data_IF_731592791148
#
_entry.id   IF_731592791148
#
_cell.length_a   1.000
_cell.length_b   1.000
_cell.length_c   1.000
_cell.angle_alpha   90.00
_cell.angle_beta   90.00
_cell.angle_gamma   90.00
#
_symmetry.space_group_name_H-M   'P 1'
#
loop_
_entity.id
_entity.type
_entity.pdbx_description
1 polymer ?
#
# COMPACT_ATOMS: atom_id res chain seq x y z
N UNK A 1 20.97 -17.52 24.12
CA UNK A 1 19.53 -17.31 22.97
C UNK A 1 20.27 -16.38 22.64
N UNK A 2 20.54 -16.30 21.23
CA UNK A 2 20.63 -14.98 20.28
C UNK A 2 19.19 -14.02 20.52
N UNK A 3 19.45 -13.03 20.96
CA UNK A 3 18.05 -12.22 20.69
C UNK A 3 18.32 -11.59 19.69
N UNK A 4 17.10 -11.59 18.83
CA UNK A 4 16.52 -11.28 17.68
C UNK A 4 17.03 -9.49 18.09
N UNK A 5 17.67 -8.83 17.24
CA UNK A 5 17.84 -7.17 17.19
C UNK A 5 16.40 -6.65 16.58
N UNK A 6 15.81 -5.79 17.16
CA UNK A 6 14.39 -5.48 16.54
C UNK A 6 14.98 -4.16 16.59
N UNK A 7 15.68 -4.25 15.29
CA UNK A 7 15.79 -3.27 14.03
C UNK A 7 14.81 -2.76 13.33
N UNK A 8 13.63 -3.14 13.62
CA UNK A 8 12.20 -2.61 12.94
C UNK A 8 11.79 -1.25 13.87
N UNK A 9 12.31 0.22 13.39
CA UNK A 9 10.87 0.93 13.05
C UNK A 9 10.37 0.64 12.25
N UNK A 10 9.80 -0.34 11.39
CA UNK A 10 9.19 -0.36 10.40
C UNK A 10 7.81 -0.85 11.30
N UNK A 11 6.91 -0.18 10.63
CA UNK A 11 5.39 -0.17 11.21
C UNK A 11 5.12 -1.90 10.86
N UNK A 12 5.14 -2.78 12.11
CA UNK A 12 4.01 -3.83 11.92
C UNK A 12 2.86 -3.79 11.43
N UNK A 13 2.29 -3.99 10.59
CA UNK A 13 1.19 -3.81 10.24
C UNK A 13 0.01 -4.73 11.37
N UNK A 14 -0.69 -3.79 12.42
CA UNK A 14 -1.51 -4.07 13.45
C UNK A 14 -2.77 -5.82 12.79
N UNK A 15 -2.99 -5.61 11.16
CA UNK A 15 -4.15 -6.20 11.17
C UNK A 15 -3.30 -6.51 10.00
N UNK A 16 -3.84 -7.88 8.94
CA UNK A 16 -3.33 -8.70 7.97
C UNK A 16 -4.27 -7.53 6.94
N UNK A 17 -3.91 -7.66 5.23
CA UNK A 17 -3.98 -6.91 4.83
C UNK A 17 -5.54 -6.60 4.52
N UNK A 18 -6.47 -5.71 4.56
CA UNK A 18 -7.75 -5.78 4.79
C UNK A 18 -8.04 -5.61 3.53
N UNK A 19 -7.59 -5.02 2.51
CA UNK A 19 -7.82 -3.98 1.31
C UNK A 19 -8.47 -5.32 0.19
N UNK A 20 -8.66 -6.41 0.64
CA UNK A 20 -9.34 -7.60 -0.39
C UNK A 20 -10.42 -7.74 -0.06
N UNK A 21 -10.98 -7.43 1.51
CA UNK A 21 -12.42 -7.73 1.84
C UNK A 21 -13.15 -6.71 1.18
N UNK A 22 -12.36 -5.42 1.53
CA UNK A 22 -13.50 -3.96 1.19
C UNK A 22 -13.78 -4.11 -0.64
N UNK A 23 -12.56 -4.24 -1.33
CA UNK A 23 -12.59 -4.76 -2.56
C UNK A 23 -13.70 -6.11 -3.31
N UNK A 24 -13.90 -6.77 -2.41
CA UNK A 24 -14.78 -8.42 -2.73
C UNK A 24 -16.21 -7.50 -1.91
N UNK A 25 -16.39 -6.60 -1.47
CA UNK A 25 -17.45 -6.16 -0.54
C UNK A 25 -18.09 -5.14 -1.79
N UNK A 26 -17.24 -4.40 -2.15
CA UNK A 26 -17.47 -3.28 -3.15
C UNK A 26 -18.10 -4.05 -4.77
N UNK A 27 -17.52 -5.01 -5.61
CA UNK A 27 -17.70 -6.20 -6.30
C UNK A 27 -19.13 -6.72 -6.02
N UNK A 28 -18.98 -7.11 -4.89
CA UNK A 28 -20.37 -7.74 -5.06
C UNK A 28 -22.27 -6.97 -4.73
N UNK A 29 -21.90 -5.95 -4.06
CA UNK A 29 -22.65 -4.89 -3.81
C UNK A 29 -22.96 -4.11 -5.53
N UNK A 30 -21.73 -4.01 -5.95
CA UNK A 30 -21.96 -3.49 -7.62
C UNK A 30 -22.88 -4.42 -8.51
N UNK A 31 -23.03 -5.73 -8.02
CA UNK A 31 -23.49 -6.87 -8.72
C UNK A 31 -24.72 -6.75 -8.56
N UNK A 32 -24.98 -6.46 -7.27
CA UNK A 32 -26.38 -6.60 -6.16
C UNK A 32 -26.96 -5.10 -7.20
N UNK A 33 -26.22 -3.83 -7.84
CA UNK A 33 -27.03 -2.85 -8.07
C UNK A 33 -26.93 -3.22 -9.82
N UNK A 34 -26.55 -4.04 -10.38
CA UNK A 34 -26.58 -4.06 -12.22
C UNK A 34 -28.05 -4.55 -12.33
N UNK A 35 -28.72 -4.97 -11.89
CA UNK A 35 -30.42 -5.40 -12.39
C UNK A 35 -31.29 -4.32 -12.24
N UNK A 36 -30.99 -3.55 -11.68
CA UNK A 36 -31.84 -2.23 -11.45
C UNK A 36 -31.00 -0.81 -12.39
N UNK A 37 -29.62 -1.10 -12.38
CA UNK A 37 -29.24 0.07 -12.79
C UNK A 37 -29.56 -0.16 -14.69
N UNK A 38 -29.03 -1.39 -14.94
CA UNK A 38 -29.62 -1.71 -16.60
C UNK A 38 -30.96 -2.23 -16.87
N UNK A 39 -31.99 -1.87 -15.56
CA UNK A 39 -33.46 -1.49 -15.34
C UNK A 39 -34.24 -3.22 -15.99
N UNK A 40 -33.43 -3.72 -15.49
CA UNK A 40 -34.30 -5.39 -15.54
C UNK A 40 -35.27 -6.06 -14.80
N UNK A 41 -35.14 -4.80 -13.35
CA UNK A 41 -35.31 -5.21 -12.24
C UNK A 41 -35.99 -4.13 -11.50
N UNK A 42 -37.12 -3.45 -11.52
CA UNK A 42 -37.35 -2.08 -10.85
C UNK A 42 -38.84 -2.58 -9.93
N UNK A 43 -38.29 -3.33 -8.90
CA UNK A 43 -39.86 -3.53 -7.89
C UNK A 43 -39.10 -3.02 -6.83
N UNK A 44 -40.29 -2.60 -5.74
CA UNK A 44 -39.98 -2.78 -4.45
C UNK A 44 -38.83 -3.54 -3.74
N UNK A 45 -39.57 -5.14 -3.84
CA UNK A 45 -38.58 -6.17 -3.36
C UNK A 45 -36.98 -6.19 -4.39
N UNK A 46 -36.75 -5.72 -5.30
CA UNK A 46 -35.55 -5.36 -5.79
C UNK A 46 -35.10 -4.64 -5.20
N UNK A 47 -35.10 -3.21 -5.27
CA UNK A 47 -34.58 -2.24 -4.08
C UNK A 47 -34.20 -2.69 -2.42
N UNK A 48 -35.01 -2.96 -2.24
CA UNK A 48 -34.60 -3.48 -0.44
C UNK A 48 -33.61 -4.83 -0.89
N UNK A 49 -33.91 -5.64 -1.78
CA UNK A 49 -32.78 -6.41 -1.54
C UNK A 49 -31.61 -5.67 -2.24
N UNK A 50 -31.03 -5.19 -2.84
CA UNK A 50 -30.32 -4.17 -3.57
C UNK A 50 -29.65 -3.90 -2.31
N UNK A 51 -30.67 -3.17 -1.35
CA UNK A 51 -30.29 -2.47 -0.05
C UNK A 51 -29.46 -2.38 0.97
N UNK A 52 -29.93 -4.43 0.95
CA UNK A 52 -29.11 -5.08 2.05
C UNK A 52 -27.87 -5.33 1.97
N UNK A 53 -27.40 -5.62 0.33
CA UNK A 53 -26.69 -6.26 -0.13
C UNK A 53 -25.28 -4.91 0.17
N UNK A 54 -26.18 -3.66 -0.47
CA UNK A 54 -25.09 -2.31 0.07
C UNK A 54 -24.63 -2.06 0.85
N UNK A 55 -25.78 -1.95 2.14
CA UNK A 55 -25.30 -1.96 3.56
C UNK A 55 -24.47 -2.97 4.33
N UNK A 56 -24.76 -4.20 4.05
CA UNK A 56 -23.31 -5.27 4.75
C UNK A 56 -22.20 -5.70 3.41
N UNK A 57 -22.14 -5.53 2.30
CA UNK A 57 -20.78 -5.59 1.61
C UNK A 57 -20.69 -4.72 1.34
N UNK A 58 -21.32 -3.32 0.95
CA UNK A 58 -20.78 -2.71 0.46
C UNK A 58 -19.99 -1.70 1.60
N UNK A 59 -21.71 -1.12 2.39
CA UNK A 59 -20.79 -0.66 3.79
C UNK A 59 -19.91 -1.20 4.59
N UNK A 60 -20.66 -2.47 4.85
CA UNK A 60 -20.28 -3.14 6.44
C UNK A 60 -18.53 -3.58 6.19
N UNK A 61 -18.13 -4.21 4.94
CA UNK A 61 -16.85 -4.81 4.35
C UNK A 61 -15.45 -3.49 4.07
N UNK A 62 -16.22 -3.28 3.75
CA UNK A 62 -15.52 -1.29 3.29
C UNK A 62 -15.29 -0.50 4.88
N UNK A 63 -15.84 -0.68 5.68
CA UNK A 63 -16.07 -0.02 7.00
C UNK A 63 -14.94 -0.66 7.73
N UNK A 64 -14.90 -2.00 7.99
CA UNK A 64 -13.98 -2.56 8.57
C UNK A 64 -12.51 -2.77 7.92
N UNK A 65 -12.59 -2.74 6.47
CA UNK A 65 -11.52 -2.14 5.69
C UNK A 65 -10.92 -0.98 6.11
N UNK A 66 -11.07 -0.52 6.06
CA UNK A 66 -10.97 1.53 6.17
C UNK A 66 -10.39 1.84 6.84
N UNK A 67 -11.22 1.12 8.77
CA UNK A 67 -10.60 1.58 9.95
C UNK A 67 -9.49 0.35 10.58
N UNK A 68 -9.45 -1.50 10.02
CA UNK A 68 -8.11 -1.51 9.87
C UNK A 68 -7.08 -0.84 9.04
N UNK A 69 -6.77 -0.01 7.77
CA UNK A 69 -6.34 0.16 7.12
C UNK A 69 -5.89 1.54 7.86
N UNK A 70 -6.06 1.97 8.40
CA UNK A 70 -5.54 3.30 9.49
C UNK A 70 -4.89 2.71 10.96
N UNK A 71 -5.53 1.60 11.11
CA UNK A 71 -4.53 0.64 12.41
C UNK A 71 -3.46 0.78 11.67
N UNK A 72 -3.41 -0.20 10.41
CA UNK A 72 -2.09 -0.28 9.56
C UNK A 72 -1.24 1.34 9.14
N UNK A 73 -1.83 2.62 9.26
CA UNK A 73 -1.42 3.67 9.17
C UNK A 73 -1.59 3.93 7.12
N UNK A 74 -2.20 3.25 6.86
CA UNK A 74 -2.36 3.33 5.28
C UNK A 74 -3.20 4.32 5.24
N UNK A 75 -3.02 5.26 5.02
CA UNK A 75 -4.23 7.12 5.05
C UNK A 75 -4.83 6.72 3.98
N UNK A 76 -3.85 6.31 2.60
CA UNK A 76 -4.61 6.13 1.56
C UNK A 76 -5.99 5.51 1.32
N UNK A 77 -5.72 4.05 1.97
CA UNK A 77 -6.56 3.19 2.02
C UNK A 77 -7.37 3.55 3.03
N UNK A 78 -7.43 3.77 4.02
CA UNK A 78 -8.05 4.31 4.88
C UNK A 78 -9.67 4.90 4.89
N UNK A 79 -9.13 6.25 4.21
CA UNK A 79 -9.87 7.43 3.85
C UNK A 79 -10.89 6.63 2.88
N UNK A 80 -9.92 6.12 1.93
CA UNK A 80 -11.24 5.69 0.73
C UNK A 80 -12.20 4.82 1.39
N UNK A 81 -11.92 3.50 1.72
CA UNK A 81 -12.72 2.70 2.26
C UNK A 81 -13.80 3.06 3.05
N UNK A 82 -12.96 4.16 4.48
CA UNK A 82 -14.23 4.86 5.06
C UNK A 82 -15.17 5.59 4.28
N UNK A 83 -15.05 6.42 3.26
CA UNK A 83 -15.75 7.23 2.35
C UNK A 83 -16.73 6.72 1.45
N UNK A 84 -16.12 5.29 0.55
CA UNK A 84 -17.21 4.51 -0.38
C UNK A 84 -18.27 4.28 0.84
N UNK A 85 -17.63 3.80 2.12
CA UNK A 85 -18.61 2.40 3.45
C UNK A 85 -19.84 3.31 3.18
N UNK A 86 -19.61 4.78 3.64
CA UNK A 86 -20.84 5.52 3.90
C UNK A 86 -21.58 6.20 2.67
N UNK A 87 -20.74 5.95 1.76
CA UNK A 87 -21.57 5.98 0.29
C UNK A 87 -22.18 5.00 -0.10
N UNK A 88 -22.00 3.65 0.30
CA UNK A 88 -23.25 2.67 0.21
C UNK A 88 -23.98 2.80 1.21
N UNK A 89 -23.60 3.20 2.42
CA UNK A 89 -25.20 3.28 3.35
C UNK A 89 -25.52 4.38 2.81
N UNK A 90 -25.50 5.15 2.39
CA UNK A 90 -26.34 6.60 1.70
C UNK A 90 -27.33 5.77 0.80
N UNK A 91 -26.53 5.01 -0.10
CA UNK A 91 -27.29 4.34 -1.28
C UNK A 91 -28.28 3.16 -0.83
N UNK A 92 -27.40 2.50 0.14
CA UNK A 92 -28.77 1.71 1.03
C UNK A 92 -30.15 1.90 1.90
N UNK A 93 -29.48 3.38 1.92
CA UNK A 93 -31.05 3.89 3.05
C UNK A 93 -31.78 4.60 1.62
N UNK A 94 -31.28 4.66 0.61
CA UNK A 94 -31.90 5.74 -0.11
C UNK A 94 -32.91 4.33 -0.82
N UNK A 95 -32.30 3.29 -1.10
CA UNK A 95 -32.77 2.13 -1.75
C UNK A 95 -34.03 1.49 -0.97
N UNK A 96 -33.59 1.51 0.05
CA UNK A 96 -34.58 1.03 1.20
C UNK A 96 -35.97 1.52 1.27
N UNK A 97 -35.79 3.38 1.17
CA UNK A 97 -36.58 4.09 1.47
C UNK A 97 -37.75 4.20 0.58
N UNK A 98 -37.34 3.95 -0.81
CA UNK A 98 -37.87 3.88 -1.91
C UNK A 98 -39.16 3.36 -2.03
N UNK A 99 -37.90 1.84 -1.85
CA UNK A 99 -38.92 0.08 -1.61
C UNK A 99 -39.82 0.21 -1.02
N UNK A 100 -39.76 0.90 0.29
CA UNK A 100 -40.36 0.73 1.48
C UNK A 100 -41.60 1.94 1.64
N UNK A 101 -41.42 3.04 0.75
CA UNK A 101 -42.44 4.00 1.13
C UNK A 101 -42.25 4.91 -0.37
N UNK A 102 -41.94 4.73 -1.11
CA UNK A 102 -41.75 5.32 -2.09
C UNK A 102 -40.87 6.96 -2.03
N UNK A 103 -40.11 7.09 -1.06
CA UNK A 103 -39.68 8.07 -0.68
C UNK A 103 -38.37 8.23 -1.53
N UNK A 104 -38.10 9.17 -1.92
CA UNK A 104 -36.75 10.07 -2.95
C UNK A 104 -36.25 11.20 -2.07
N UNK A 105 -34.41 10.89 -1.62
CA UNK A 105 -33.58 11.88 -1.19
C UNK A 105 -33.63 13.11 -1.88
N UNK A 106 -33.30 14.31 -1.55
CA UNK A 106 -33.93 15.34 -1.89
C UNK A 106 -33.09 15.72 -3.65
N UNK A 107 -32.87 15.88 -4.66
CA UNK A 107 -32.62 15.98 -5.98
C UNK A 107 -31.01 16.37 -5.89
N UNK A 108 -31.68 18.15 -5.46
CA UNK A 108 -30.60 18.51 -4.93
C UNK A 108 -29.62 18.89 -3.90
N UNK A 109 -29.96 18.56 -2.94
CA UNK A 109 -28.76 18.00 -1.80
C UNK A 109 -28.14 16.91 -2.37
N UNK A 110 -28.44 15.72 -3.10
CA UNK A 110 -27.72 14.40 -3.95
C UNK A 110 -26.92 15.13 -4.72
N UNK A 111 -27.42 15.87 -5.71
CA UNK A 111 -26.39 16.47 -6.75
C UNK A 111 -25.42 17.41 -6.06
N UNK A 112 -25.53 18.18 -5.05
CA UNK A 112 -24.22 19.18 -4.40
C UNK A 112 -23.15 18.00 -3.81
N UNK A 113 -23.59 17.09 -3.08
CA UNK A 113 -22.80 15.94 -2.46
C UNK A 113 -21.71 14.83 -3.99
N UNK A 114 -23.01 14.70 -4.92
CA UNK A 114 -22.26 14.04 -5.94
C UNK A 114 -21.05 14.89 -5.88
N UNK A 115 -21.26 16.38 -6.37
CA UNK A 115 -20.33 17.48 -7.44
C UNK A 115 -19.25 17.24 -6.70
N UNK A 116 -18.90 17.46 -4.89
CA UNK A 116 -17.98 17.65 -4.10
C UNK A 116 -17.21 15.86 -3.71
N UNK A 117 -17.81 15.17 -4.05
CA UNK A 117 -17.17 13.57 -4.09
C UNK A 117 -16.31 13.45 -5.45
N UNK A 118 -16.78 14.58 -6.46
CA UNK A 118 -16.14 14.27 -8.23
C UNK A 118 -15.20 15.00 -7.27
N UNK A 119 -14.92 15.98 -7.03
CA UNK A 119 -13.51 16.69 -6.61
C UNK A 119 -12.77 16.02 -6.01
N UNK A 120 -13.31 15.62 -5.02
CA UNK A 120 -12.75 14.57 -3.64
C UNK A 120 -11.76 13.24 -4.42
N UNK A 121 -12.28 12.71 -5.36
CA UNK A 121 -11.73 11.70 -5.72
C UNK A 121 -11.05 11.77 -6.85
N UNK A 122 -11.29 12.93 -7.31
CA UNK A 122 -10.07 13.55 -8.44
C UNK A 122 -9.16 13.81 -8.08
N UNK A 123 -8.60 14.07 -7.20
CA UNK A 123 -7.18 14.28 -6.06
C UNK A 123 -7.16 13.50 -5.61
N UNK A 124 -7.85 12.10 -5.32
CA UNK A 124 -7.21 11.09 -4.77
C UNK A 124 -6.81 9.74 -6.24
N UNK A 125 -7.60 10.14 -7.10
CA UNK A 125 -6.81 9.11 -8.45
C UNK A 125 -5.69 9.75 -9.09
N UNK A 126 -5.22 11.34 -8.99
CA UNK A 126 -3.80 11.36 -9.05
C UNK A 126 -2.80 10.76 -7.88
N UNK A 127 -3.47 10.68 -6.87
CA UNK A 127 -2.41 10.29 -5.65
C UNK A 127 -2.40 8.55 -6.01
N UNK A 128 -3.52 8.57 -6.76
CA UNK A 128 -3.45 6.33 -6.51
C UNK A 128 -2.48 6.06 -7.73
N UNK A 129 -2.41 6.91 -8.86
CA UNK A 129 -1.48 6.80 -10.08
C UNK A 129 0.10 6.97 -9.71
N UNK A 130 0.52 7.53 -8.77
CA UNK A 130 1.85 6.18 -7.96
C UNK A 130 1.91 5.10 -7.13
N UNK A 131 1.15 4.32 -6.97
CA UNK A 131 0.85 3.17 -6.32
C UNK A 131 0.90 2.22 -7.76
N UNK A 132 -0.56 2.40 -8.41
CA UNK A 132 -0.12 1.39 -9.79
C UNK A 132 -1.36 1.79 -10.76
N UNK A 133 -1.19 1.44 -12.03
CA UNK A 133 -2.12 2.00 -13.12
C UNK A 133 -3.54 1.54 -12.89
N UNK A 134 -3.62 -0.14 -12.73
CA UNK A 134 -4.86 -0.27 -12.08
C UNK A 134 -5.55 -0.24 -11.09
N UNK A 135 -5.14 0.54 -10.47
CA UNK A 135 -5.78 1.41 -9.10
C UNK A 135 -6.04 2.79 -9.67
N UNK A 136 -4.98 3.33 -10.64
CA UNK A 136 -5.48 4.55 -11.15
C UNK A 136 -7.05 4.30 -12.13
N UNK A 137 -6.69 3.40 -12.83
CA UNK A 137 -7.51 3.14 -13.57
C UNK A 137 -9.27 2.94 -13.08
N UNK A 138 -9.07 1.76 -11.54
CA UNK A 138 -9.42 2.17 -10.80
C UNK A 138 -10.60 3.20 -10.56
N UNK A 139 -10.02 3.96 -9.65
CA UNK A 139 -10.56 5.16 -9.82
C UNK A 139 -10.58 6.77 -10.43
N UNK A 140 -10.48 6.58 -11.22
CA UNK A 140 -10.62 7.23 -12.56
C UNK A 140 -12.19 6.61 -13.21
N UNK A 141 -12.25 5.54 -13.43
CA UNK A 141 -13.80 4.83 -13.69
C UNK A 141 -14.74 4.76 -12.64
N UNK A 142 -14.66 5.73 -11.41
CA UNK A 142 -15.16 6.02 -10.05
C UNK A 142 -15.68 8.14 -10.75
N UNK A 143 -14.23 7.85 -11.00
CA UNK A 143 -14.22 9.90 -11.49
C UNK A 143 -15.27 10.23 -12.74
N UNK A 144 -15.44 9.19 -13.85
CA UNK A 144 -16.11 9.03 -14.75
C UNK A 144 -17.08 9.06 -14.45
N UNK A 145 -17.64 7.88 -13.62
CA UNK A 145 -19.15 7.85 -13.05
C UNK A 145 -20.07 8.97 -12.88
N UNK A 146 -19.32 9.72 -11.87
CA UNK A 146 -19.62 10.93 -10.75
C UNK A 146 -20.27 12.04 -11.79
N UNK A 147 -18.91 12.17 -13.02
CA UNK A 147 -19.10 13.30 -14.03
C UNK A 147 -20.64 13.01 -14.94
N UNK A 148 -20.48 11.49 -15.36
CA UNK A 148 -21.98 11.02 -15.53
C UNK A 148 -23.15 11.02 -14.85
N UNK A 149 -23.12 11.08 -13.53
CA UNK A 149 -24.06 11.25 -12.97
C UNK A 149 -24.54 12.97 -12.20
N UNK A 150 -23.13 14.04 -12.47
CA UNK A 150 -23.57 15.31 -12.50
C UNK A 150 -23.96 15.72 -13.40
N UNK A 151 -23.46 15.21 -14.73
CA UNK A 151 -24.56 15.84 -16.33
C UNK A 151 -25.88 15.53 -16.18
N UNK A 152 -26.14 13.82 -15.71
CA UNK A 152 -27.54 13.26 -16.02
C UNK A 152 -28.14 14.42 -15.23
N UNK A 153 -27.82 14.82 -13.80
CA UNK A 153 -28.38 15.12 -12.67
C UNK A 153 -29.18 16.91 -12.94
N UNK A 154 -28.33 17.14 -13.90
CA UNK A 154 -27.81 18.54 -13.80
C UNK A 154 -28.93 18.90 -15.16
N UNK A 155 -28.69 18.59 -16.39
CA UNK A 155 -29.37 18.19 -17.48
C UNK A 155 -30.72 17.49 -17.71
N UNK A 156 -30.96 16.33 -16.76
CA UNK A 156 -32.21 15.61 -17.17
C UNK A 156 -32.26 14.62 -17.92
N UNK A 157 -30.73 14.10 -18.68
CA UNK A 157 -30.67 13.24 -19.57
C UNK A 157 -31.37 12.14 -19.23
N UNK A 158 -31.65 11.49 -19.82
CA UNK A 158 -31.48 9.36 -19.79
C UNK A 158 -30.64 8.72 -20.40
N UNK A 159 -30.04 9.53 -21.78
CA UNK A 159 -28.48 8.74 -22.10
C UNK A 159 -27.63 8.76 -21.59
N UNK A 160 -27.11 9.02 -20.08
CA UNK A 160 -26.34 8.30 -19.38
C UNK A 160 -26.84 7.63 -18.48
N UNK A 161 -27.85 6.95 -18.42
CA UNK A 161 -28.00 6.16 -17.34
C UNK A 161 -27.57 4.68 -18.10
N UNK A 162 -27.01 3.89 -18.89
CA UNK A 162 -26.39 3.19 -19.78
C UNK A 162 -24.99 3.49 -19.10
N UNK A 163 -24.26 4.54 -19.46
CA UNK A 163 -22.84 4.69 -19.58
C UNK A 163 -22.65 4.62 -17.84
N UNK A 164 -23.17 5.18 -16.81
CA UNK A 164 -23.25 4.49 -15.46
C UNK A 164 -23.25 3.47 -15.02
N UNK A 165 -24.46 2.66 -15.76
CA UNK A 165 -24.48 1.06 -15.38
C UNK A 165 -23.41 0.47 -16.13
N UNK A 166 -22.37 0.91 -17.27
CA UNK A 166 -21.15 0.16 -17.49
C UNK A 166 -19.94 0.54 -16.81
N UNK A 167 -19.65 1.92 -16.26
CA UNK A 167 -18.78 2.37 -15.27
C UNK A 167 -19.19 1.27 -13.96
N UNK A 168 -20.36 1.34 -13.24
CA UNK A 168 -20.44 0.49 -12.26
C UNK A 168 -19.94 -0.60 -12.46
N UNK A 169 -20.76 -1.67 -13.55
CA UNK A 169 -20.00 -3.36 -13.54
C UNK A 169 -18.29 -3.04 -14.33
N UNK A 170 -17.76 -1.59 -14.31
CA UNK A 170 -16.11 -1.83 -14.65
C UNK A 170 -15.59 -1.66 -13.25
N UNK A 171 -16.21 -1.07 -12.50
CA UNK A 171 -15.34 -0.62 -11.22
C UNK A 171 -15.24 -1.79 -10.78
N UNK A 172 -16.66 -2.55 -10.52
CA UNK A 172 -16.76 -3.74 -9.62
C UNK A 172 -15.96 -4.79 -10.40
N UNK A 173 -15.77 -5.30 -11.54
CA UNK A 173 -14.56 -5.83 -11.96
C UNK A 173 -13.41 -5.66 -11.90
N UNK A 174 -12.64 -4.24 -11.88
CA UNK A 174 -11.55 -4.17 -11.28
C UNK A 174 -11.43 -4.60 -10.35
N UNK A 175 -12.17 -3.93 -9.09
CA UNK A 175 -11.87 -3.81 -7.99
C UNK A 175 -12.12 -5.75 -7.34
N UNK A 176 -12.88 -6.77 -8.57
CA UNK A 176 -12.62 -8.10 -7.98
C UNK A 176 -10.85 -8.61 -8.76
N UNK A 177 -10.92 -7.84 -9.72
CA UNK A 177 -9.26 -8.28 -10.15
C UNK A 177 -8.57 -7.78 -9.15
N UNK A 178 -8.33 -6.89 -8.66
CA UNK A 178 -7.82 -6.55 -7.33
C UNK A 178 -7.57 -7.15 -6.29
N UNK A 179 -9.09 -7.71 -5.90
CA UNK A 179 -9.10 -8.54 -4.63
C UNK A 179 -8.31 -9.87 -4.74
N UNK A 180 -8.28 -10.46 -6.27
CA UNK A 180 -7.80 -12.21 -6.56
C UNK A 180 -6.54 -11.80 -6.27
N UNK A 181 -6.05 -11.16 -6.94
CA UNK A 181 -4.71 -10.71 -6.90
C UNK A 181 -3.68 -10.38 -5.79
N UNK A 182 -4.55 -9.59 -4.85
CA UNK A 182 -4.18 -9.75 -3.37
C UNK A 182 -3.99 -11.33 -2.38
N UNK A 183 -5.42 -11.70 -2.85
CA UNK A 183 -5.40 -13.47 -2.27
C UNK A 183 -4.68 -14.20 -3.02
N UNK A 184 -4.81 -14.38 -3.83
CA UNK A 184 -4.35 -15.37 -5.15
C UNK A 184 -2.97 -15.49 -5.08
N UNK A 185 -1.91 -14.44 -5.30
CA UNK A 185 -0.51 -14.13 -5.60
C UNK A 185 -0.03 -14.70 -4.67
N UNK A 186 -0.25 -14.51 -3.39
CA UNK A 186 0.60 -14.82 -2.21
C UNK A 186 0.54 -16.49 -1.81
N UNK A 187 -0.43 -16.87 -1.79
CA UNK A 187 -0.73 -18.33 -1.69
C UNK A 187 -0.39 -19.14 -2.76
N UNK A 188 -0.28 -18.33 -4.35
CA UNK A 188 0.01 -19.40 -5.54
C UNK A 188 1.70 -18.79 -5.46
N UNK A 189 2.31 -18.00 -5.01
CA UNK A 189 3.98 -17.84 -4.83
C UNK A 189 4.71 -17.32 -6.12
N UNK A 190 3.33 -17.07 -7.19
CA UNK A 190 3.33 -16.03 -8.74
C UNK A 190 2.23 -15.34 -8.44
N UNK A 191 2.79 -14.26 -10.00
CA UNK A 191 2.02 -13.50 -10.20
C UNK A 191 0.49 -14.05 -11.29
N UNK A 192 -0.32 -14.47 -10.86
CA UNK A 192 -1.24 -15.12 -11.70
C UNK A 192 -2.29 -13.43 -12.14
N UNK A 193 -2.70 -12.62 -11.48
CA UNK A 193 -3.69 -11.95 -11.75
C UNK A 193 -2.60 -10.80 -11.63
N UNK A 194 -2.07 -10.36 -12.68
CA UNK A 194 -1.09 -9.07 -12.88
C UNK A 194 -1.75 -8.00 -12.66
N UNK A 195 -0.56 -7.35 -11.90
CA UNK A 195 -1.05 -5.74 -11.10
C UNK A 195 0.28 -5.02 -12.12
N UNK A 196 -0.30 -4.28 -12.82
CA UNK A 196 0.46 -3.11 -13.06
C UNK A 196 1.21 -2.27 -12.32
N UNK A 197 3.33 -1.82 -12.26
CA UNK A 197 3.35 -1.00 -11.56
C UNK A 197 3.03 0.50 -11.65
N UNK A 198 3.19 1.97 -10.69
CA UNK A 198 2.84 2.97 -11.21
C UNK A 198 2.53 3.70 -12.36
N UNK A 199 1.98 4.19 -12.51
CA UNK A 199 1.51 5.77 -13.69
C UNK A 199 2.16 6.48 -14.07
N UNK A 200 2.57 7.14 -12.32
CA UNK A 200 3.11 8.70 -12.43
C UNK A 200 4.93 7.80 -11.59
N UNK A 201 5.95 8.55 -11.37
CA UNK A 201 7.05 7.92 -11.38
C UNK A 201 7.37 9.55 -10.33
N UNK A 202 7.62 9.79 -8.95
CA UNK A 202 8.24 10.62 -8.25
C UNK A 202 9.23 10.43 -8.06
N UNK A 203 10.82 11.58 -8.28
CA UNK A 203 11.46 10.99 -8.25
C UNK A 203 11.79 10.97 -5.97
N UNK A 204 12.62 10.05 -6.33
CA UNK A 204 13.04 9.69 -4.65
C UNK A 204 13.77 10.32 -3.94
N UNK A 205 12.82 10.91 -3.12
CA UNK A 205 13.54 11.74 -1.83
C UNK A 205 15.08 11.21 -1.29
N UNK A 206 15.62 12.21 -1.72
CA UNK A 206 17.07 12.47 -0.68
C UNK A 206 16.79 11.48 0.10
N UNK A 207 17.43 10.11 0.61
CA UNK A 207 17.73 9.13 1.75
C UNK A 207 18.89 9.14 1.80
N UNK A 208 19.87 8.60 3.13
CA UNK A 208 20.65 8.13 3.56
C UNK A 208 20.93 7.23 2.75
N UNK A 209 22.23 7.56 2.42
CA UNK A 209 23.25 6.67 1.54
C UNK A 209 23.28 5.51 1.80
N UNK A 210 22.72 4.31 2.26
CA UNK A 210 23.49 3.28 2.85
C UNK A 210 24.44 2.11 2.43
N UNK A 211 24.98 2.67 1.13
CA UNK A 211 25.97 1.91 -0.09
C UNK A 211 27.10 1.63 0.55
N UNK A 212 27.95 2.83 1.43
CA UNK A 212 29.21 2.61 2.19
C UNK A 212 29.10 1.69 3.62
N UNK A 213 27.94 1.78 4.39
CA UNK A 213 27.08 1.23 4.97
C UNK A 213 27.57 -0.34 4.80
N UNK A 214 26.83 -0.66 3.77
CA UNK A 214 26.18 -2.17 3.17
C UNK A 214 28.09 -2.53 2.68
N UNK A 215 28.62 -1.84 2.07
CA UNK A 215 30.11 -2.54 1.25
C UNK A 215 31.16 -2.30 2.23
N UNK A 216 31.00 -1.91 4.02
CA UNK A 216 32.07 -1.97 5.17
C UNK A 216 31.53 -3.16 5.94
N UNK A 217 30.15 -3.44 5.91
CA UNK A 217 29.53 -4.76 6.01
C UNK A 217 29.79 -5.94 5.27
N UNK A 218 29.85 -6.18 4.47
CA UNK A 218 29.67 -6.51 3.40
C UNK A 218 31.12 -7.74 2.89
N UNK A 219 32.15 -6.30 3.28
CA UNK A 219 33.87 -6.52 3.00
C UNK A 219 34.14 -7.47 4.68
N UNK A 220 33.98 -7.01 5.47
CA UNK A 220 34.64 -7.80 6.80
C UNK A 220 33.60 -8.87 7.57
N UNK A 221 32.57 -8.98 6.49
CA UNK A 221 31.77 -10.44 6.57
C UNK A 221 32.61 -11.57 5.73
N UNK A 222 32.72 -11.05 4.41
CA UNK A 222 33.18 -11.66 3.62
C UNK A 222 34.62 -12.32 4.32
N UNK A 223 35.35 -11.28 4.79
CA UNK A 223 36.81 -11.30 5.59
C UNK A 223 36.71 -12.58 6.41
N UNK A 224 35.48 -12.01 7.43
CA UNK A 224 35.20 -13.24 8.45
C UNK A 224 34.88 -14.53 8.20
N UNK A 225 34.31 -14.73 7.25
CA UNK A 225 34.01 -16.22 6.54
C UNK A 225 35.45 -17.05 6.17
N UNK A 226 36.46 -15.90 5.87
CA UNK A 226 37.61 -16.98 5.56
C UNK A 226 38.22 -17.15 7.08
N UNK A 227 38.30 -15.96 7.48
CA UNK A 227 39.49 -15.70 8.69
C UNK A 227 39.23 -15.63 10.13
N UNK A 228 37.69 -15.93 10.61
CA UNK A 228 37.30 -16.14 11.44
C UNK A 228 37.59 -14.49 12.09
N UNK A 229 37.84 -14.32 13.48
CA UNK A 229 37.69 -13.55 13.89
C UNK A 229 39.27 -12.37 14.30
N UNK A 230 40.09 -12.85 12.69
CA UNK A 230 40.66 -11.88 12.41
C UNK A 230 40.74 -10.61 12.54
N UNK A 231 41.07 -9.40 12.58
CA UNK A 231 41.35 -8.11 12.16
C UNK A 231 41.51 -8.09 10.82
N UNK A 232 40.90 -6.79 9.95
CA UNK A 232 41.09 -6.46 8.64
C UNK A 232 41.78 -5.11 9.50
N UNK A 233 43.12 -4.98 8.56
CA UNK A 233 43.68 -3.38 8.40
C UNK A 233 42.81 -2.68 7.95
N UNK A 234 42.49 -1.02 8.11
CA UNK A 234 41.79 -0.05 8.12
C UNK A 234 41.80 0.31 6.21
N UNK A 235 43.56 -0.07 5.83
CA UNK A 235 43.69 0.64 4.26
C UNK A 235 43.16 -1.02 3.88
N UNK A 236 43.43 -1.73 4.00
CA UNK A 236 42.86 -2.77 3.28
C UNK A 236 41.37 -2.85 2.81
N UNK A 237 40.25 -2.66 3.95
CA UNK A 237 38.65 -2.22 4.01
C UNK A 237 38.54 -1.00 2.80
N UNK A 238 39.69 0.17 3.23
CA UNK A 238 39.47 1.40 2.16
C UNK A 238 39.36 1.15 0.81
N UNK A 239 40.93 0.55 0.32
CA UNK A 239 40.33 0.20 -0.82
C UNK A 239 39.46 -0.85 -1.43
N UNK A 240 39.01 -1.81 -0.51
CA UNK A 240 37.45 -2.34 -1.37
C UNK A 240 36.53 -1.41 -1.17
N UNK A 241 36.35 -0.30 -0.11
CA UNK A 241 34.68 0.24 -0.19
C UNK A 241 35.38 1.63 -0.89
N UNK A 242 36.35 2.03 -1.88
CA UNK A 242 36.60 2.89 -2.59
C UNK A 242 36.43 1.93 -3.95
N UNK A 243 37.08 0.85 -4.38
CA UNK A 243 36.26 0.52 -5.64
C UNK A 243 35.04 0.44 -5.62
N UNK A 244 34.07 0.32 -4.80
CA UNK A 244 32.57 -0.19 -5.19
C UNK A 244 32.19 1.13 -5.14
N UNK A 245 32.78 2.11 -4.37
CA UNK A 245 31.38 3.76 -3.58
C UNK A 245 32.15 4.89 -4.48
N UNK A 246 33.54 4.72 -4.47
CA UNK A 246 34.37 5.92 -4.91
C UNK A 246 34.59 6.48 -4.10
N UNK A 247 34.58 6.61 -2.24
CA UNK A 247 35.27 6.92 -1.14
C UNK A 247 35.60 5.89 -0.50
N UNK A 248 36.85 7.04 -0.22
CA UNK A 248 37.59 6.24 1.31
C UNK A 248 37.71 6.56 2.49
N UNK A 249 36.68 7.51 2.28
CA UNK A 249 36.56 8.62 4.01
C UNK A 249 35.23 7.34 4.36
N UNK A 250 35.74 6.48 5.20
CA UNK A 250 34.70 5.59 5.96
C UNK A 250 34.80 5.53 7.21
N UNK A 251 35.99 6.29 8.27
CA UNK A 251 36.32 6.06 9.16
C UNK A 251 34.90 7.05 10.12
N UNK A 252 33.87 8.40 9.74
CA UNK A 252 33.43 8.57 10.51
C UNK A 252 32.38 7.78 10.68
N UNK A 253 31.56 6.64 9.56
CA UNK A 253 31.45 5.35 9.76
C UNK A 253 31.74 4.75 10.92
N UNK A 254 32.76 4.54 10.95
CA UNK A 254 33.40 3.39 11.48
C UNK A 254 33.34 3.28 12.93
N UNK A 255 33.84 4.94 13.81
CA UNK A 255 33.22 4.86 14.64
C UNK A 255 31.55 5.15 15.32
N UNK A 256 31.13 5.18 14.36
CA UNK A 256 29.43 5.73 14.90
C UNK A 256 29.10 3.86 14.79
N UNK A 257 29.77 2.86 13.86
CA UNK A 257 29.27 1.18 13.98
C UNK A 257 29.62 0.32 15.24
N UNK A 258 30.74 1.30 15.75
CA UNK A 258 31.74 1.45 17.07
C UNK A 258 30.27 1.26 18.40
N UNK A 259 30.42 2.72 18.21
CA UNK A 259 28.94 2.76 18.85
C UNK A 259 27.51 2.20 19.09
N UNK A 260 27.68 2.12 18.13
CA UNK A 260 26.43 1.02 17.66
C UNK A 260 26.41 -0.25 17.93
N UNK A 261 27.98 -0.28 18.61
CA UNK A 261 28.21 -1.71 18.97
C UNK A 261 28.18 -3.02 17.99
N UNK A 262 28.58 -2.72 16.77
CA UNK A 262 28.38 -3.93 15.77
C UNK A 262 29.74 -4.69 14.94
N UNK A 263 30.65 -3.14 15.62
CA UNK A 263 32.64 -3.70 15.64
C UNK A 263 33.17 -3.45 16.68
N UNK A 264 34.43 -3.68 16.56
CA UNK A 264 35.73 -3.70 17.11
C UNK A 264 36.55 -2.93 16.27
N UNK A 265 36.96 -1.80 16.67
CA UNK A 265 38.25 -1.08 16.76
C UNK A 265 39.36 -1.02 17.25
N UNK A 266 40.35 -1.55 16.85
CA UNK A 266 41.83 -1.39 16.98
C UNK A 266 42.47 -0.54 17.08
N UNK A 267 43.20 0.65 17.77
CA UNK A 267 44.10 1.93 17.36
C UNK A 267 45.46 1.77 18.32
N UNK A 268 46.17 2.63 17.12
CA UNK A 268 47.56 2.00 16.81
C UNK A 268 48.11 2.70 18.07
N UNK A 269 49.34 1.91 18.41
CA UNK A 269 49.73 1.99 19.37
C UNK A 269 50.73 3.23 19.68
N UNK A 270 50.94 3.99 19.06
CA UNK A 270 51.83 5.48 19.18
C UNK A 270 50.61 6.54 18.98
N UNK A 271 49.63 6.31 17.97
CA UNK A 271 48.52 6.70 18.18
C UNK A 271 47.15 6.68 18.20
N UNK A 272 46.84 7.11 19.33
CA UNK A 272 45.78 6.34 19.92
C UNK A 272 44.06 6.75 19.41
N UNK A 273 44.39 7.78 18.77
CA UNK A 273 42.94 8.42 17.90
C UNK A 273 42.57 7.76 16.65
N UNK A 274 44.34 6.98 15.97
CA UNK A 274 43.99 6.29 14.31
C UNK A 274 43.28 4.70 14.76
N UNK A 275 42.57 4.33 13.92
CA UNK A 275 42.27 3.05 13.78
C UNK A 275 43.29 2.50 12.81
N UNK A 276 43.82 1.61 13.30
CA UNK A 276 44.79 0.76 13.11
C UNK A 276 44.25 -0.78 11.87
N UNK A 277 43.09 -2.09 12.71
CA UNK A 277 42.62 -2.64 12.54
C UNK A 277 41.32 -2.57 12.95
N UNK A 278 40.13 -3.26 12.50
CA UNK A 278 38.94 -3.63 12.92
C UNK A 278 38.33 -4.68 12.35
N UNK A 279 37.13 -5.70 12.85
CA UNK A 279 36.58 -6.57 12.61
C UNK A 279 35.00 -6.33 13.54
N UNK A 280 33.95 -7.30 12.54
CA UNK A 280 33.31 -7.18 13.08
C UNK A 280 32.45 -8.19 14.54
N UNK A 281 32.03 -7.89 15.32
CA UNK A 281 31.81 -8.69 16.37
C UNK A 281 30.06 -9.43 16.32
N UNK A 282 29.76 -10.24 16.82
CA UNK A 282 29.03 -11.51 16.93
C UNK A 282 27.79 -10.65 16.92
N UNK A 283 27.46 -9.63 17.15
CA UNK A 283 26.33 -8.35 17.17
C UNK A 283 26.25 -8.46 15.48
N UNK A 284 27.50 -7.55 15.01
CA UNK A 284 27.62 -6.93 13.74
C UNK A 284 27.23 -7.85 12.76
N UNK A 285 27.76 -9.44 12.93
CA UNK A 285 27.45 -10.39 12.27
C UNK A 285 26.02 -11.15 11.44
N UNK A 286 25.36 -11.10 13.09
CA UNK A 286 23.90 -11.12 13.28
C UNK A 286 23.19 -10.26 12.86
N UNK A 287 23.46 -9.01 12.67
CA UNK A 287 22.63 -8.04 11.69
C UNK A 287 22.66 -7.61 10.12
N UNK A 288 24.18 -8.29 10.01
CA UNK A 288 24.31 -8.76 8.84
C UNK A 288 23.78 -9.69 8.15
N UNK A 289 23.74 -10.98 8.97
CA UNK A 289 22.75 -11.61 8.33
C UNK A 289 21.14 -11.67 8.47
N UNK A 290 20.18 -11.40 9.36
CA UNK A 290 18.81 -10.74 9.50
C UNK A 290 19.05 -9.73 8.47
N UNK A 291 19.69 -8.80 7.94
CA UNK A 291 19.33 -7.84 7.01
C UNK A 291 19.20 -7.84 5.72
N UNK A 292 21.02 -8.34 5.37
CA UNK A 292 20.98 -8.68 4.20
C UNK A 292 20.90 -10.09 3.59
N UNK A 293 21.30 -11.36 4.34
CA UNK A 293 20.99 -12.49 4.41
C UNK A 293 19.65 -12.95 4.53
N UNK A 294 18.50 -12.44 5.21
CA UNK A 294 17.23 -12.68 5.21
C UNK A 294 16.84 -13.23 5.75
N UNK A 295 18.00 -13.88 6.83
CA UNK A 295 18.19 -15.18 7.83
C UNK A 295 16.94 -15.63 8.54
N UNK A 296 16.40 -15.04 9.12
CA UNK A 296 14.86 -15.16 9.66
C UNK A 296 13.40 -15.06 8.90
N UNK A 297 13.74 -14.51 7.46
CA UNK A 297 12.43 -14.35 6.66
C UNK A 297 12.12 -15.97 5.69
N UNK A 298 11.31 -16.45 6.49
CA UNK A 298 11.05 -18.01 6.02
C UNK A 298 11.01 -17.35 4.87
N UNK A 299 10.51 -17.97 3.35
CA UNK A 299 10.14 -18.05 1.93
C UNK A 299 8.48 -18.48 2.07
#
# INVERSE_FOLDING_TARGET
MIKKVDLDLNHKEVFASPTPLGLIGLAVSCAALMPIALGYTLTPAAFKTTAVWALFFGCGCQMITGLMEFANKNLFGGTIFTAFSFSWAYLAWSFYSFGASGFLPDHTVALSVDMLLFVIFSVLTYGFGFFSKLLFAFLLDIDLLYLCKIVNGLTGTQALAFPIALLTAGMGLIALWLAFAALINPVSGRSIFKVPGPMFFAPKKASFDFSVRYNIFEALYKHWQKNAYQEMELKALQAIVKEKTGTDDIVPNLFYLQEYGCMVLTFDVFEKDKIHSLRLNAQGLDLYEQLILKKYSWK
#
